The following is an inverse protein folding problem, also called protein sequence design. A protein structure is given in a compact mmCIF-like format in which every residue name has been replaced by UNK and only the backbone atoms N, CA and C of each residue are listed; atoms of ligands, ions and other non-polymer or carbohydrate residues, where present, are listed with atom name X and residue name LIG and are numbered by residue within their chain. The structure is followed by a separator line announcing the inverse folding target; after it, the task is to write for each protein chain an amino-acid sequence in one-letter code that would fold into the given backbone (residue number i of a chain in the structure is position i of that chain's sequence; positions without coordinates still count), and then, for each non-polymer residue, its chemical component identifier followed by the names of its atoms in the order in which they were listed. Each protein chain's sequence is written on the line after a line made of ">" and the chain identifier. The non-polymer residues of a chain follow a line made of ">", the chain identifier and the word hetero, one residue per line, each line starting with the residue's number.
data_IF_240619348796
#
_entry.id   IF_240619348796
#
_cell.length_a   1.000
_cell.length_b   1.000
_cell.length_c   1.000
_cell.angle_alpha   90.00
_cell.angle_beta   90.00
_cell.angle_gamma   90.00
#
_symmetry.space_group_name_H-M   'P 1'
#
loop_
_entity.id
_entity.type
_entity.pdbx_description
1 polymer ?
#
# COMPACT_ATOMS: atom_id res chain seq x y z
N UNK A 1 21.44 33.87 -9.96
CA UNK A 1 21.59 34.30 -8.60
C UNK A 1 21.68 33.22 -7.45
N UNK A 2 22.54 33.03 -6.82
CA UNK A 2 22.42 31.77 -5.72
C UNK A 2 20.70 31.63 -5.00
N UNK A 3 19.91 31.28 -5.28
CA UNK A 3 19.03 30.94 -4.24
C UNK A 3 19.61 30.45 -2.71
N UNK A 4 19.32 31.47 -2.00
CA UNK A 4 19.42 31.37 -0.50
C UNK A 4 18.04 30.58 -0.06
N UNK A 5 18.57 29.24 -0.12
CA UNK A 5 17.31 28.42 1.12
C UNK A 5 17.46 28.77 2.06
N UNK A 6 15.95 28.76 2.56
CA UNK A 6 15.95 29.24 3.90
C UNK A 6 16.43 27.68 4.73
N UNK A 7 17.04 28.18 5.78
CA UNK A 7 16.51 26.79 6.91
C UNK A 7 15.50 26.27 7.40
N UNK A 8 14.13 27.64 7.34
CA UNK A 8 12.81 26.80 7.67
C UNK A 8 12.25 26.37 6.39
N UNK A 9 12.87 26.06 5.19
CA UNK A 9 11.69 26.08 4.21
C UNK A 9 11.02 24.59 4.24
N UNK A 10 12.05 23.36 4.79
CA UNK A 10 11.23 22.10 5.10
C UNK A 10 10.63 22.30 6.12
N UNK A 11 10.43 23.19 7.10
CA UNK A 11 9.74 22.88 8.25
C UNK A 11 8.46 23.72 8.10
N UNK A 12 8.58 24.59 7.02
CA UNK A 12 7.04 25.33 6.27
C UNK A 12 6.65 24.82 5.66
N UNK A 13 7.19 24.13 5.45
CA UNK A 13 6.57 23.17 3.72
C UNK A 13 5.90 21.64 4.66
N UNK A 14 6.53 21.11 6.00
CA UNK A 14 5.97 20.40 6.58
C UNK A 14 4.67 21.44 7.18
N UNK A 15 4.73 21.77 7.71
CA UNK A 15 3.83 22.48 8.72
C UNK A 15 2.46 22.65 7.32
N UNK A 16 2.76 23.43 6.65
CA UNK A 16 1.65 23.47 5.22
C UNK A 16 0.93 22.60 4.81
N UNK A 17 2.03 21.02 4.77
CA UNK A 17 1.41 19.70 4.31
C UNK A 17 0.37 18.99 5.65
N UNK A 18 0.69 19.69 6.81
CA UNK A 18 0.31 18.82 8.35
C UNK A 18 -1.69 20.02 7.85
N UNK A 19 -1.52 21.21 8.00
CA UNK A 19 -2.14 22.08 7.86
C UNK A 19 -3.38 21.65 6.43
N UNK A 20 -2.83 21.53 5.15
CA UNK A 20 -3.80 20.99 4.50
C UNK A 20 -4.55 19.82 5.02
N UNK A 21 -3.60 18.66 5.53
CA UNK A 21 -4.78 17.38 5.92
C UNK A 21 -5.57 17.36 7.06
N UNK A 22 -5.25 18.52 7.99
CA UNK A 22 -6.06 19.32 8.92
C UNK A 22 -7.02 19.53 8.23
N UNK A 23 -7.16 20.57 7.23
CA UNK A 23 -8.15 21.14 6.55
C UNK A 23 -9.42 19.91 5.51
N UNK A 24 -9.02 19.34 5.20
CA UNK A 24 -9.62 17.92 4.12
C UNK A 24 -10.58 17.39 5.28
N UNK A 25 -9.66 16.82 6.21
CA UNK A 25 -10.24 15.77 7.41
C UNK A 25 -11.71 16.87 8.25
N UNK A 26 -11.39 18.34 8.15
CA UNK A 26 -12.59 18.82 8.67
C UNK A 26 -13.85 19.28 7.77
N UNK A 27 -13.64 19.24 6.82
CA UNK A 27 -14.32 19.24 5.19
C UNK A 27 -14.33 20.67 5.27
N UNK A 28 -13.49 21.60 5.47
CA UNK A 28 -13.08 22.89 5.76
C UNK A 28 -12.95 23.43 3.67
N UNK A 29 -13.97 23.39 2.83
CA UNK A 29 -13.82 23.75 2.02
C UNK A 29 -13.68 25.62 1.94
N UNK A 30 -13.91 26.09 2.51
CA UNK A 30 -12.91 28.10 2.56
C UNK A 30 -12.05 27.69 2.84
N UNK A 31 -11.67 27.47 3.46
CA UNK A 31 -9.90 27.35 4.01
C UNK A 31 -8.78 26.46 2.97
N UNK A 32 -9.69 25.56 2.41
CA UNK A 32 -9.30 24.45 1.49
C UNK A 32 -9.13 25.40 0.39
N UNK A 33 -10.06 25.98 -0.59
CA UNK A 33 -9.94 26.79 -1.69
C UNK A 33 -8.46 28.15 -1.71
N UNK A 34 -8.58 28.60 -0.05
CA UNK A 34 -7.29 29.63 -0.64
C UNK A 34 -6.59 29.12 0.22
N UNK A 35 -5.85 27.99 0.63
CA UNK A 35 -4.76 27.05 1.05
C UNK A 35 -3.97 26.61 0.32
N UNK A 36 -4.84 26.05 -0.62
CA UNK A 36 -4.58 25.87 -2.28
C UNK A 36 -3.23 26.20 -3.18
N UNK A 37 -4.22 27.65 -3.32
CA UNK A 37 -3.00 28.42 -3.97
C UNK A 37 -2.08 28.85 -3.18
N UNK A 38 -2.03 29.11 -2.01
CA UNK A 38 -0.81 28.95 -1.14
C UNK A 38 -0.20 28.23 -1.38
N UNK A 39 -0.27 26.57 -1.34
CA UNK A 39 0.19 25.78 -1.78
C UNK A 39 1.26 25.86 -3.16
N UNK A 40 0.50 25.83 -3.77
CA UNK A 40 1.10 25.96 -5.03
C UNK A 40 2.10 27.32 -5.27
N UNK A 41 1.64 28.36 -4.74
CA UNK A 41 2.69 29.73 -4.54
C UNK A 41 3.97 29.12 -3.59
N UNK A 42 3.98 28.47 -2.90
CA UNK A 42 5.63 27.51 -2.05
C UNK A 42 5.80 26.41 -2.83
N UNK A 43 5.19 26.04 -4.12
CA UNK A 43 5.93 24.81 -4.91
C UNK A 43 5.34 23.77 -4.58
N UNK A 44 4.25 23.70 -4.14
CA UNK A 44 3.39 22.34 -4.25
C UNK A 44 3.07 22.19 -5.56
N UNK A 45 3.20 20.59 -5.76
CA UNK A 45 2.51 19.83 -7.04
C UNK A 45 1.39 19.35 -7.03
N UNK A 46 0.57 19.04 -7.97
CA UNK A 46 -0.58 18.93 -7.97
C UNK A 46 -0.50 17.51 -7.61
N UNK A 47 0.41 16.84 -7.80
CA UNK A 47 0.55 15.32 -7.48
C UNK A 47 1.11 14.75 -6.62
N UNK A 48 1.74 16.20 -5.87
CA UNK A 48 1.51 16.48 -4.00
C UNK A 48 0.36 16.59 -3.32
N UNK A 49 -0.17 17.02 -4.21
CA UNK A 49 -1.76 17.96 -3.59
C UNK A 49 -2.63 16.31 -3.43
N UNK A 50 -2.19 16.16 -4.07
CA UNK A 50 -3.09 14.49 -4.47
C UNK A 50 -2.67 13.60 -3.62
N UNK A 51 -1.43 13.34 -3.14
CA UNK A 51 -0.46 12.49 -2.43
C UNK A 51 -1.36 13.13 -0.82
N UNK A 52 -1.07 14.00 -0.46
CA UNK A 52 -1.78 14.50 0.84
C UNK A 52 -2.97 14.35 0.96
N UNK A 53 -3.82 14.19 -0.10
CA UNK A 53 -5.36 14.65 0.07
C UNK A 53 -5.79 12.72 0.49
N UNK A 54 -4.97 11.82 -0.17
CA UNK A 54 -4.72 10.50 0.34
C UNK A 54 -4.61 10.17 1.22
N UNK A 55 -3.07 10.55 2.14
CA UNK A 55 -2.82 10.29 3.61
C UNK A 55 -3.62 10.95 4.05
N UNK A 56 -4.36 12.51 4.31
CA UNK A 56 -5.27 12.61 4.70
C UNK A 56 -6.20 11.45 4.90
N UNK A 57 -6.70 11.09 3.65
CA UNK A 57 -8.31 10.16 4.02
C UNK A 57 -8.06 8.74 4.43
N UNK A 58 -6.63 8.18 4.57
CA UNK A 58 -6.42 6.87 4.66
C UNK A 58 -6.77 6.00 5.91
N UNK A 59 -6.96 7.41 6.92
CA UNK A 59 -7.14 6.59 7.98
C UNK A 59 -8.67 6.94 9.08
N UNK A 60 -9.14 6.12 8.95
CA UNK A 60 -10.66 6.37 9.18
C UNK A 60 -10.94 7.12 10.71
N UNK A 61 -10.14 6.73 11.48
CA UNK A 61 -10.30 7.56 12.67
C UNK A 61 -10.27 8.58 12.63
N UNK A 62 -9.19 9.42 12.36
CA UNK A 62 -9.17 10.84 11.62
C UNK A 62 -10.15 11.49 10.83
N UNK A 63 -10.80 10.61 10.73
CA UNK A 63 -11.99 11.47 9.35
C UNK A 63 -13.43 11.06 10.58
N UNK A 64 -14.62 12.26 10.30
CA UNK A 64 -16.13 12.54 10.45
C UNK A 64 -16.50 11.30 9.61
N UNK A 65 -17.72 10.52 10.66
CA UNK A 65 -18.75 9.56 9.76
C UNK A 65 -19.16 9.96 8.67
N UNK A 66 -19.55 10.88 8.37
CA UNK A 66 -20.53 12.04 7.32
C UNK A 66 -19.09 12.16 6.17
N UNK A 67 -18.09 11.76 6.34
CA UNK A 67 -17.00 12.07 5.09
C UNK A 67 -17.39 11.57 3.48
N UNK A 68 -17.35 12.23 2.62
CA UNK A 68 -17.05 11.72 1.64
C UNK A 68 -15.85 12.66 0.51
N UNK A 69 -15.22 10.99 0.55
CA UNK A 69 -14.11 11.37 -0.02
C UNK A 69 -14.55 12.12 -2.06
N UNK A 70 -13.71 12.86 -2.42
CA UNK A 70 -13.87 13.30 -3.72
C UNK A 70 -13.01 12.13 -4.57
N UNK A 71 -13.64 11.13 -5.42
CA UNK A 71 -13.01 10.46 -6.42
C UNK A 71 -12.38 10.64 -7.23
N UNK A 72 -12.65 11.64 -7.62
CA UNK A 72 -11.78 12.52 -9.10
C UNK A 72 -10.09 12.73 -8.60
N UNK A 73 -10.30 13.29 -7.13
CA UNK A 73 -8.76 12.98 -6.07
C UNK A 73 -8.18 12.24 -5.87
N UNK A 74 -8.55 11.00 -5.61
CA UNK A 74 -8.16 9.82 -5.27
C UNK A 74 -7.65 8.74 -5.92
N UNK A 75 -8.18 9.26 -7.22
CA UNK A 75 -7.64 8.55 -8.41
C UNK A 75 -6.68 9.10 -8.73
N UNK A 76 -5.34 8.09 -8.78
CA UNK A 76 -3.91 8.63 -9.31
C UNK A 76 -4.21 9.04 -10.85
N UNK A 77 -3.60 9.60 -11.52
CA UNK A 77 -3.47 9.92 -12.41
C UNK A 77 -2.81 9.06 -13.92
N UNK A 78 -1.89 8.56 -13.54
CA UNK A 78 -1.04 7.32 -13.74
C UNK A 78 -1.88 5.84 -13.64
N UNK A 79 -3.15 5.57 -13.02
CA UNK A 79 -3.58 4.77 -13.01
C UNK A 79 -4.27 4.07 -14.29
N UNK A 80 -3.39 3.12 -14.82
CA UNK A 80 -3.83 2.28 -15.78
C UNK A 80 -5.58 2.77 -15.91
N UNK A 81 -5.78 3.25 -17.14
CA UNK A 81 -7.17 3.18 -17.79
C UNK A 81 -7.85 2.13 -17.46
N UNK A 82 -8.41 1.55 -16.49
CA UNK A 82 -9.09 0.33 -16.10
C UNK A 82 -9.75 0.05 -17.48
N UNK A 83 -8.91 -0.97 -18.51
CA UNK A 83 -9.44 -1.60 -19.97
C UNK A 83 -10.63 -2.39 -19.35
N UNK A 84 -11.52 -2.20 -19.28
CA UNK A 84 -13.01 -2.19 -19.32
C UNK A 84 -12.73 -4.10 -19.11
N UNK A 85 -12.60 -4.23 -17.41
CA UNK A 85 -12.49 -5.48 -17.38
C UNK A 85 -14.15 -5.46 -17.08
N UNK A 86 -15.22 -6.39 -18.37
CA UNK A 86 -16.28 -6.89 -18.51
C UNK A 86 -15.91 -7.65 -16.55
N UNK A 87 -16.77 -7.00 -16.17
CA UNK A 87 -16.92 -8.00 -14.65
C UNK A 87 -18.08 -8.73 -14.73
N UNK A 88 -17.57 -10.39 -15.53
CA UNK A 88 -18.79 -10.97 -15.58
C UNK A 88 -18.65 -11.43 -13.77
N UNK A 89 -19.88 -11.39 -13.62
CA UNK A 89 -19.79 -11.78 -11.98
C UNK A 89 -20.34 -13.38 -12.42
N UNK A 90 -19.36 -14.13 -11.84
CA UNK A 90 -19.63 -15.70 -11.97
C UNK A 90 -20.54 -15.92 -10.48
N UNK A 91 -21.33 -16.26 -10.20
CA UNK A 91 -22.03 -16.56 -9.05
C UNK A 91 -20.82 -17.74 -8.50
N UNK A 92 -21.00 -17.67 -6.79
CA UNK A 92 -20.49 -18.45 -6.30
C UNK A 92 -20.95 -19.82 -6.49
N UNK A 93 -22.02 -20.27 -6.66
CA UNK A 93 -23.48 -21.15 -7.10
C UNK A 93 -23.65 -21.23 -8.34
N UNK A 94 -22.39 -21.33 -9.10
CA UNK A 94 -22.54 -21.28 -11.05
C UNK A 94 -22.02 -22.74 -11.20
N UNK A 95 -23.85 -23.32 -11.36
CA UNK A 95 -23.70 -24.87 -12.30
C UNK A 95 -23.17 -24.89 -13.86
N UNK A 96 -22.81 -24.20 -14.14
CA UNK A 96 -22.39 -24.70 -15.37
C UNK A 96 -21.53 -25.66 -16.34
N UNK A 97 -21.72 -26.09 -17.02
CA UNK A 97 -21.33 -28.06 -17.31
C UNK A 97 -19.29 -28.05 -17.19
N UNK A 98 -18.63 -26.90 -17.81
CA UNK A 98 -17.09 -26.28 -17.53
C UNK A 98 -16.78 -25.87 -15.87
N UNK A 99 -17.33 -25.38 -14.92
CA UNK A 99 -17.45 -25.21 -13.31
C UNK A 99 -17.30 -27.01 -12.69
N UNK A 100 -18.81 -27.12 -12.66
CA UNK A 100 -19.27 -28.41 -12.37
C UNK A 100 -18.10 -29.94 -12.28
N UNK A 101 -17.53 -29.79 -13.25
CA UNK A 101 -15.81 -30.93 -13.37
C UNK A 101 -14.89 -30.37 -12.15
N UNK A 102 -14.61 -28.45 -12.36
CA UNK A 102 -13.55 -28.82 -11.06
C UNK A 102 -14.10 -28.89 -9.68
N UNK A 103 -15.34 -28.57 -9.39
CA UNK A 103 -16.02 -28.43 -7.61
C UNK A 103 -16.10 -29.98 -7.59
N UNK A 104 -16.50 -30.82 -8.74
CA UNK A 104 -16.35 -32.48 -8.19
C UNK A 104 -15.24 -32.86 -8.59
N UNK A 105 -14.19 -32.42 -8.83
CA UNK A 105 -12.49 -32.99 -8.35
C UNK A 105 -12.30 -32.73 -7.32
N UNK A 106 -12.78 -31.75 -6.71
CA UNK A 106 -12.25 -31.78 -5.39
C UNK A 106 -13.16 -32.30 -4.20
N UNK A 107 -12.72 -33.39 -4.50
CA UNK A 107 -13.63 -34.34 -3.25
C UNK A 107 -14.01 -33.31 -1.92
N UNK A 108 -15.37 -33.09 -1.66
CA UNK A 108 -15.65 -32.94 0.33
C UNK A 108 -16.11 -33.75 0.63
N UNK A 109 -16.23 -33.43 2.04
CA UNK A 109 -16.32 -34.28 3.37
C UNK A 109 -17.87 -34.23 3.35
N UNK A 110 -18.77 -35.10 4.31
CA UNK A 110 -20.32 -35.17 4.40
C UNK A 110 -20.62 -33.39 4.77
N UNK A 111 -20.02 -33.18 5.42
CA UNK A 111 -19.98 -31.69 5.96
C UNK A 111 -20.09 -30.83 4.92
N UNK A 112 -19.33 -30.93 3.56
CA UNK A 112 -19.54 -30.09 2.41
C UNK A 112 -18.29 -29.19 2.20
N UNK A 113 -17.11 -29.54 3.23
CA UNK A 113 -16.21 -29.12 3.20
C UNK A 113 -15.17 -29.68 2.25
N UNK A 114 -14.23 -28.96 1.77
CA UNK A 114 -13.05 -29.68 0.78
C UNK A 114 -12.08 -30.52 1.30
N UNK A 115 -12.10 -31.83 1.15
CA UNK A 115 -11.19 -32.41 1.88
C UNK A 115 -9.58 -32.10 1.66
N UNK A 116 -9.20 -31.58 2.65
CA UNK A 116 -7.31 -31.31 2.58
C UNK A 116 -6.92 -32.90 2.51
N UNK A 117 -5.86 -32.92 1.82
CA UNK A 117 -4.73 -33.71 1.36
C UNK A 117 -4.70 -34.45 3.24
N UNK A 118 -4.32 -35.73 4.19
CA UNK A 118 -4.16 -36.15 4.94
C UNK A 118 -3.31 -34.82 6.19
N UNK A 119 -3.86 -34.61 6.95
CA UNK A 119 -2.95 -34.21 8.02
C UNK A 119 -1.61 -35.14 8.26
N UNK A 120 -0.02 -34.73 8.41
CA UNK A 120 0.98 -35.38 8.68
C UNK A 120 0.54 -34.82 9.76
N UNK A 121 1.17 -35.69 10.92
CA UNK A 121 1.11 -34.66 12.56
C UNK A 121 2.01 -33.90 12.97
N UNK A 122 1.61 -32.60 13.11
CA UNK A 122 2.55 -31.55 13.81
C UNK A 122 3.58 -32.18 14.56
N UNK A 123 4.57 -32.37 14.76
CA UNK A 123 5.99 -31.74 15.63
C UNK A 123 6.90 -30.86 15.58
N UNK A 124 7.39 -29.99 16.10
CA UNK A 124 8.34 -29.08 16.14
C UNK A 124 8.75 -27.80 15.29
N UNK A 125 7.88 -26.65 16.20
CA UNK A 125 8.09 -25.50 15.86
C UNK A 125 9.90 -25.57 16.65
N UNK A 126 10.21 -24.70 15.64
CA UNK A 126 12.08 -23.48 15.95
C UNK A 126 12.67 -23.95 14.56
N UNK A 127 12.22 -22.71 13.54
CA UNK A 127 13.54 -21.75 13.38
C UNK A 127 13.19 -21.19 11.97
N UNK A 128 12.46 -19.71 11.72
CA UNK A 128 13.07 -19.22 10.59
C UNK A 128 14.16 -18.02 10.91
N UNK A 129 15.35 -18.47 10.37
CA UNK A 129 16.33 -17.41 9.80
C UNK A 129 17.67 -18.07 9.27
N UNK A 130 18.12 -18.44 8.17
CA UNK A 130 18.89 -17.96 7.06
C UNK A 130 18.83 -18.26 5.49
N UNK A 131 18.02 -17.76 5.21
CA UNK A 131 18.88 -17.15 3.54
C UNK A 131 20.08 -17.54 3.23
N UNK A 132 19.57 -18.60 1.97
CA UNK A 132 20.95 -19.19 1.17
C UNK A 132 21.85 -18.20 1.13
N UNK A 133 23.15 -18.62 1.14
CA UNK A 133 24.61 -18.14 0.79
C UNK A 133 25.39 -18.88 -0.77
N UNK A 134 25.46 -19.10 -1.83
CA UNK A 134 26.16 -19.52 -2.86
C UNK A 134 27.31 -19.68 -2.24
N UNK A 135 27.69 -21.01 -2.83
CA UNK A 135 29.14 -21.81 -3.00
C UNK A 135 30.18 -20.31 -3.88
N UNK A 136 31.08 -20.11 -3.43
CA UNK A 136 32.43 -19.47 -4.51
C UNK A 136 33.88 -19.75 -4.00
N UNK A 137 34.79 -20.56 -4.66
CA UNK A 137 35.85 -20.86 -4.38
C UNK A 137 36.54 -19.57 -4.02
N UNK A 138 37.57 -19.73 -2.98
CA UNK A 138 38.98 -19.17 -3.38
C UNK A 138 39.77 -19.01 -2.19
N UNK A 139 41.16 -19.61 -1.63
CA UNK A 139 42.20 -19.20 -1.10
C UNK A 139 42.44 -17.26 -0.50
N UNK A 140 42.26 -17.23 0.59
CA UNK A 140 43.60 -16.25 1.13
C UNK A 140 43.13 -16.14 2.60
N UNK A 141 44.34 -17.17 3.51
CA UNK A 141 43.84 -17.19 4.85
C UNK A 141 45.41 -15.89 5.24
N UNK A 142 44.81 -14.49 5.93
CA UNK A 142 46.03 -14.14 6.43
C UNK A 142 46.21 -14.49 8.02
N UNK A 143 47.66 -15.64 7.92
CA UNK A 143 48.05 -15.64 9.03
C UNK A 143 48.38 -14.23 10.18
N UNK A 144 47.90 -14.25 11.00
CA UNK A 144 48.20 -13.21 12.28
C UNK A 144 49.54 -14.22 13.25
N UNK A 145 50.17 -13.01 12.63
CA UNK A 145 51.67 -13.00 13.93
C UNK A 145 51.27 -12.66 15.81
N UNK A 146 50.93 -13.51 16.14
CA UNK A 146 50.94 -13.30 17.96
C UNK A 146 52.22 -12.82 18.40
N UNK A 147 52.70 -11.85 19.03
CA UNK A 147 53.49 -11.02 19.26
C UNK A 147 53.50 -11.42 20.76
N UNK A 148 54.09 -12.50 21.41
CA UNK A 148 54.57 -12.86 22.71
C UNK A 148 55.70 -14.29 22.45
#
# INVERSE_FOLDING_TARGET
>A
MSERSSVFSSEWRRCLAEHYKYVIRNQDKGTEETLVIRLYESGFTEDELRALYMEATMHVDDIPEDFMPDVKRAIPKDAPAVAETTFQPHPAECTCPSCMDQVLDIGHDEEGQPVSAPEEPEEAAGNIFAVAKPESKNDDTPKQKSLF
#
